data_IF_689046609972
#
_entry.id   IF_689046609972
#
_cell.length_a   1.000
_cell.length_b   1.000
_cell.length_c   1.000
_cell.angle_alpha   90.00
_cell.angle_beta   90.00
_cell.angle_gamma   90.00
#
_symmetry.space_group_name_H-M   'P 1'
#
loop_
_entity.id
_entity.type
_entity.pdbx_description
1 polymer ?
#
# COMPACT_ATOMS: atom_id res chain seq x y z
N UNK A 1 64.34 -39.83 -9.13
CA UNK A 1 64.32 -38.81 -8.14
C UNK A 1 63.01 -37.71 -8.84
N UNK A 2 61.56 -37.94 -8.15
CA UNK A 2 60.63 -36.65 -7.84
C UNK A 2 59.95 -36.88 -9.16
N UNK A 3 58.83 -37.67 -9.46
CA UNK A 3 57.71 -37.40 -8.95
C UNK A 3 56.87 -36.19 -9.32
N UNK A 4 55.88 -35.98 -10.47
CA UNK A 4 54.46 -36.21 -10.53
C UNK A 4 53.98 -36.81 -11.20
N UNK A 5 53.29 -37.75 -11.29
CA UNK A 5 52.45 -38.73 -12.36
C UNK A 5 51.22 -37.82 -12.92
N UNK A 6 51.07 -38.27 -13.92
CA UNK A 6 49.98 -38.53 -15.13
C UNK A 6 49.16 -39.68 -15.08
N UNK A 7 47.80 -39.68 -14.02
CA UNK A 7 46.97 -41.16 -14.25
C UNK A 7 45.81 -40.53 -14.25
N UNK A 8 45.13 -41.41 -15.13
CA UNK A 8 43.65 -40.84 -15.63
C UNK A 8 42.74 -42.19 -15.60
N UNK A 9 41.79 -42.17 -14.60
CA UNK A 9 40.90 -43.10 -14.43
C UNK A 9 39.62 -42.16 -13.70
N UNK A 10 38.54 -42.31 -14.56
CA UNK A 10 37.31 -43.10 -15.16
C UNK A 10 36.44 -42.06 -15.60
N UNK A 11 36.05 -42.57 -17.20
CA UNK A 11 35.06 -42.38 -17.78
C UNK A 11 33.68 -43.52 -17.39
N UNK A 12 32.72 -43.14 -17.06
CA UNK A 12 31.64 -43.89 -16.89
C UNK A 12 30.11 -42.83 -17.40
N UNK A 13 29.54 -43.70 -18.22
CA UNK A 13 28.66 -43.06 -18.89
C UNK A 13 27.06 -42.07 -18.46
N UNK A 14 26.70 -41.38 -19.72
CA UNK A 14 25.49 -40.52 -19.46
C UNK A 14 24.35 -41.20 -18.83
N UNK A 15 23.31 -40.52 -17.87
CA UNK A 15 21.76 -40.92 -18.01
C UNK A 15 21.32 -39.36 -17.50
N UNK A 16 20.53 -39.14 -18.86
CA UNK A 16 19.47 -38.31 -19.65
C UNK A 16 18.90 -38.01 -18.01
N UNK A 17 18.59 -35.92 -18.25
CA UNK A 17 17.42 -35.47 -18.16
C UNK A 17 17.69 -33.63 -18.07
N UNK A 18 17.34 -33.26 -19.58
CA UNK A 18 17.03 -31.72 -19.52
C UNK A 18 18.04 -30.77 -18.88
N UNK A 19 19.56 -30.46 -19.48
CA UNK A 19 20.02 -29.00 -19.19
C UNK A 19 18.88 -27.69 -19.60
N UNK A 20 17.97 -27.56 -18.71
CA UNK A 20 17.17 -26.04 -19.01
C UNK A 20 17.85 -25.56 -17.72
N UNK A 21 18.80 -24.97 -17.93
CA UNK A 21 18.86 -23.86 -16.91
C UNK A 21 17.90 -22.69 -16.87
N UNK A 22 16.82 -22.97 -16.01
CA UNK A 22 15.84 -21.71 -15.83
C UNK A 22 16.74 -20.74 -14.93
N UNK A 23 17.60 -19.88 -15.61
CA UNK A 23 17.84 -18.61 -14.99
C UNK A 23 16.58 -17.85 -15.29
N UNK A 24 16.33 -17.75 -13.99
CA UNK A 24 15.14 -17.18 -13.87
C UNK A 24 15.41 -15.30 -13.77
N UNK A 25 15.92 -15.36 -15.21
CA UNK A 25 16.23 -13.77 -14.84
C UNK A 25 14.92 -12.41 -14.50
N UNK A 26 14.49 -12.41 -13.13
CA UNK A 26 13.79 -11.81 -13.02
C UNK A 26 13.80 -10.38 -13.57
N UNK A 27 13.28 -10.44 -14.91
CA UNK A 27 13.14 -8.55 -15.47
C UNK A 27 12.14 -7.78 -14.50
N UNK A 28 12.81 -7.14 -13.93
CA UNK A 28 12.07 -6.06 -13.12
C UNK A 28 10.91 -5.23 -14.42
N UNK A 29 9.73 -6.01 -14.45
CA UNK A 29 8.80 -4.95 -15.92
C UNK A 29 9.26 -3.39 -14.90
N UNK A 30 9.34 -2.38 -15.80
CA UNK A 30 9.71 -0.91 -14.90
C UNK A 30 8.39 -0.67 -14.29
N UNK A 31 7.58 0.04 -13.76
CA UNK A 31 6.96 0.41 -12.86
C UNK A 31 6.32 1.04 -14.11
N UNK A 32 4.34 0.67 -14.09
CA UNK A 32 4.18 2.08 -15.24
C UNK A 32 3.87 3.28 -14.53
N UNK A 33 4.29 4.55 -14.65
CA UNK A 33 4.16 5.77 -14.38
C UNK A 33 3.21 6.83 -15.07
N UNK A 34 2.23 6.35 -15.45
CA UNK A 34 1.24 6.88 -16.12
C UNK A 34 -0.20 7.54 -15.44
N UNK A 35 -0.49 6.54 -14.56
CA UNK A 35 -1.34 6.86 -13.31
C UNK A 35 -0.76 8.31 -12.61
N UNK A 36 0.24 7.82 -12.42
CA UNK A 36 0.82 8.56 -11.64
C UNK A 36 1.39 10.73 -11.82
N UNK A 37 1.58 10.67 -13.39
CA UNK A 37 1.70 11.85 -14.06
C UNK A 37 1.26 13.12 -13.07
N UNK A 38 -0.11 13.24 -12.96
CA UNK A 38 -0.76 14.37 -12.28
C UNK A 38 -0.03 14.94 -10.60
N UNK A 39 0.70 13.90 -10.09
CA UNK A 39 1.29 14.16 -8.63
C UNK A 39 2.36 14.23 -8.71
N UNK A 40 3.40 14.57 -9.81
CA UNK A 40 4.88 14.83 -10.06
C UNK A 40 5.00 16.10 -9.13
N UNK A 41 4.19 17.12 -8.75
CA UNK A 41 4.43 18.37 -8.16
C UNK A 41 4.77 18.17 -6.48
N UNK A 42 4.45 16.49 -6.11
CA UNK A 42 4.79 16.53 -4.77
C UNK A 42 6.02 16.13 -4.50
N UNK A 43 7.36 15.88 -5.20
CA UNK A 43 8.25 15.33 -5.06
C UNK A 43 8.47 15.56 -3.75
N UNK A 44 9.02 14.69 -2.92
CA UNK A 44 9.54 14.96 -1.15
C UNK A 44 8.86 15.43 -0.37
N UNK A 45 7.77 15.14 -0.37
CA UNK A 45 6.71 15.49 0.48
C UNK A 45 6.77 14.08 1.09
N UNK A 46 6.00 14.44 2.39
CA UNK A 46 5.74 13.36 2.94
C UNK A 46 3.96 13.24 3.96
N UNK A 47 3.71 11.76 3.65
CA UNK A 47 1.93 11.98 3.80
C UNK A 47 1.80 10.98 5.01
N UNK A 48 1.22 11.26 6.05
CA UNK A 48 1.22 10.44 7.18
C UNK A 48 -0.19 9.43 7.10
N UNK A 49 -0.69 8.41 7.49
CA UNK A 49 -1.38 7.54 7.56
C UNK A 49 -1.52 7.02 8.94
N UNK A 50 -2.73 7.09 9.78
CA UNK A 50 -2.91 6.79 10.76
C UNK A 50 -4.25 5.29 10.58
N UNK A 51 -3.54 4.15 11.25
CA UNK A 51 -4.33 3.33 10.81
C UNK A 51 -4.94 2.36 12.10
N UNK A 52 -5.50 1.38 12.23
CA UNK A 52 -6.21 0.46 13.01
C UNK A 52 -5.61 -1.21 12.37
N UNK A 53 -4.73 -1.03 11.70
CA UNK A 53 -4.34 -2.00 10.51
C UNK A 53 -2.81 -2.15 10.84
N UNK A 54 -2.78 -3.86 11.52
CA UNK A 54 -1.77 -4.10 12.10
C UNK A 54 -1.03 -4.65 10.95
N UNK A 55 0.38 -5.49 11.98
CA UNK A 55 1.35 -6.80 10.35
C UNK A 55 0.38 -8.46 10.61
N UNK A 56 -0.22 -8.84 9.77
CA UNK A 56 1.00 -8.72 8.68
C UNK A 56 0.14 -7.96 7.50
N UNK A 57 -0.71 -7.40 7.41
CA UNK A 57 -1.62 -6.75 6.51
C UNK A 57 -1.05 -5.52 6.31
N UNK A 58 -0.62 -4.86 7.69
CA UNK A 58 0.36 -3.39 7.16
C UNK A 58 1.09 -3.34 6.62
N UNK A 59 2.15 -4.44 6.66
CA UNK A 59 3.64 -4.67 5.46
C UNK A 59 2.76 -4.76 4.03
N UNK A 60 1.06 -5.48 3.68
CA UNK A 60 0.75 -5.78 2.56
C UNK A 60 0.40 -3.85 2.27
N UNK A 61 -0.20 -3.04 3.01
CA UNK A 61 -1.04 -1.92 2.58
C UNK A 61 0.12 -0.98 2.51
N UNK A 62 1.67 -1.12 3.08
CA UNK A 62 2.31 -0.37 3.06
C UNK A 62 3.16 -0.42 1.96
N UNK A 63 3.58 -1.96 1.07
CA UNK A 63 3.81 -1.90 -0.11
C UNK A 63 3.13 -1.76 -0.98
N UNK A 64 1.53 -1.65 -0.85
CA UNK A 64 0.66 -1.10 -1.96
C UNK A 64 1.08 0.63 -2.63
N UNK A 65 2.15 1.01 -2.06
CA UNK A 65 2.38 2.53 -2.13
C UNK A 65 3.13 2.58 -3.01
N UNK A 66 4.25 1.56 -2.93
CA UNK A 66 5.62 1.05 -4.05
C UNK A 66 5.34 1.64 -5.51
N UNK A 67 4.53 1.51 -6.13
CA UNK A 67 4.56 2.17 -7.30
C UNK A 67 3.89 3.80 -7.42
N UNK A 68 3.34 3.98 -6.39
CA UNK A 68 3.13 5.60 -6.49
C UNK A 68 4.28 6.14 -5.80
N UNK A 69 4.64 5.55 -5.12
CA UNK A 69 6.03 6.24 -4.29
C UNK A 69 7.12 6.39 -5.43
N UNK A 70 7.83 5.19 -6.25
CA UNK A 70 8.54 5.42 -6.97
C UNK A 70 8.68 6.01 -7.97
N UNK A 71 7.21 6.24 -8.82
CA UNK A 71 6.97 6.94 -9.86
C UNK A 71 6.61 8.78 -9.63
N UNK A 72 6.07 9.45 -7.90
CA UNK A 72 6.00 10.32 -7.62
C UNK A 72 7.11 10.98 -6.63
N UNK A 73 7.90 9.83 -6.28
CA UNK A 73 8.75 10.71 -5.09
C UNK A 73 8.50 11.05 -4.14
N UNK A 74 6.82 10.77 -3.90
CA UNK A 74 6.17 11.13 -2.48
C UNK A 74 6.52 9.88 -1.49
N UNK A 75 6.62 10.57 -0.13
CA UNK A 75 6.96 9.01 0.99
C UNK A 75 5.90 9.03 1.20
N UNK A 76 5.24 8.25 1.73
CA UNK A 76 4.06 7.52 2.72
C UNK A 76 4.74 6.68 3.64
N UNK A 77 4.13 7.04 4.88
CA UNK A 77 4.65 6.48 6.50
C UNK A 77 3.47 6.45 6.97
N UNK A 78 3.03 5.19 7.34
CA UNK A 78 1.92 4.10 7.73
C UNK A 78 2.06 3.51 8.97
N UNK A 79 1.27 4.29 10.07
CA UNK A 79 0.83 3.56 11.55
C UNK A 79 0.22 2.89 11.84
N UNK A 80 0.24 1.58 11.89
CA UNK A 80 -0.67 0.79 13.01
C UNK A 80 -1.19 1.17 13.93
N UNK A 81 -1.98 0.83 14.78
CA UNK A 81 -2.16 0.69 16.36
C UNK A 81 -2.98 0.21 17.11
N UNK A 82 -3.43 -0.75 17.66
CA UNK A 82 -4.22 -1.50 18.70
C UNK A 82 -5.25 -0.25 19.40
N UNK A 83 -5.02 0.82 19.42
CA UNK A 83 -5.14 2.10 20.01
C UNK A 83 -5.64 3.12 19.04
N UNK A 84 -5.57 2.42 17.72
CA UNK A 84 -6.23 4.24 17.39
C UNK A 84 -7.29 4.71 17.48
N UNK A 85 -8.69 4.07 17.87
CA UNK A 85 -9.91 4.40 17.82
C UNK A 85 -9.57 5.74 19.27
N UNK A 86 -8.81 5.23 20.16
CA UNK A 86 -8.40 5.92 21.34
C UNK A 86 -8.37 7.30 21.09
N UNK A 87 -6.72 7.33 20.37
CA UNK A 87 -5.32 7.97 19.57
C UNK A 87 -6.14 8.93 18.78
N UNK A 88 -6.73 8.41 17.98
CA UNK A 88 -6.86 9.15 17.03
C UNK A 88 -7.76 10.74 17.39
N UNK A 89 -9.00 10.68 18.14
CA UNK A 89 -9.70 11.51 18.54
C UNK A 89 -8.50 12.44 19.31
N UNK A 90 -7.81 12.12 20.18
CA UNK A 90 -6.29 12.67 20.76
C UNK A 90 -5.96 13.94 20.12
N UNK A 91 -5.33 13.22 19.18
CA UNK A 91 -4.47 13.66 18.07
C UNK A 91 -5.17 14.86 17.24
N UNK A 92 -6.32 14.60 17.25
CA UNK A 92 -6.84 15.49 16.48
C UNK A 92 -7.36 16.86 17.43
N UNK A 93 -8.30 16.20 18.18
CA UNK A 93 -8.09 17.60 19.16
C UNK A 93 -7.01 18.17 19.76
N UNK A 94 -5.42 17.60 19.83
CA UNK A 94 -4.65 18.06 19.93
C UNK A 94 -3.35 18.69 18.66
N UNK A 95 -4.34 19.22 17.64
CA UNK A 95 -3.68 19.27 16.62
C UNK A 95 -2.23 18.84 15.57
N UNK A 96 -2.56 17.37 16.89
CA UNK A 96 -1.86 17.00 15.84
C UNK A 96 -2.11 15.78 14.90
N UNK A 97 -3.23 15.47 14.00
CA UNK A 97 -3.88 15.20 13.90
C UNK A 97 -2.97 14.45 12.15
N UNK A 98 -2.73 13.11 11.72
CA UNK A 98 -2.65 12.55 10.67
C UNK A 98 -3.22 13.01 9.25
N UNK A 99 -2.19 13.27 8.30
CA UNK A 99 -2.63 13.41 7.11
C UNK A 99 -4.09 12.57 6.38
N UNK A 100 -4.08 11.73 6.72
CA UNK A 100 -4.96 10.87 6.13
C UNK A 100 -5.20 9.80 7.52
N UNK A 101 -6.66 9.24 7.77
CA UNK A 101 -6.97 7.97 8.79
C UNK A 101 -7.93 7.40 7.77
N UNK A 102 -7.69 5.60 8.04
CA UNK A 102 -8.33 4.77 7.75
C UNK A 102 -9.41 4.15 8.87
N UNK A 103 -10.55 4.62 8.88
CA UNK A 103 -11.51 4.78 10.03
C UNK A 103 -12.61 3.26 9.73
N UNK A 104 -12.53 2.50 10.88
CA UNK A 104 -13.25 0.79 10.19
C UNK A 104 -14.79 1.62 10.32
N UNK A 105 -14.75 2.26 11.52
CA UNK A 105 -16.44 2.56 11.89
C UNK A 105 -16.77 3.95 11.79
N UNK A 106 -18.15 3.62 10.81
CA UNK A 106 -19.10 5.01 10.70
C UNK A 106 -19.21 5.84 12.27
N UNK A 107 -19.63 5.15 12.90
CA UNK A 107 -19.84 6.26 14.66
C UNK A 107 -18.50 6.77 14.60
N UNK A 108 -17.55 6.57 14.40
CA UNK A 108 -16.15 7.31 14.77
C UNK A 108 -15.82 8.19 14.02
N UNK A 109 -16.48 7.62 12.59
CA UNK A 109 -16.39 9.21 11.83
C UNK A 109 -17.11 9.94 12.18
N UNK A 110 -18.22 9.89 12.34
CA UNK A 110 -19.37 11.05 12.70
C UNK A 110 -18.97 11.76 14.03
N UNK A 111 -18.24 11.36 14.98
CA UNK A 111 -17.73 12.08 15.90
C UNK A 111 -16.43 12.78 15.19
N UNK A 112 -15.76 12.18 14.55
CA UNK A 112 -14.64 12.98 13.75
C UNK A 112 -15.27 14.20 13.45
N UNK A 113 -16.03 14.33 12.39
CA UNK A 113 -16.66 15.60 11.88
C UNK A 113 -17.48 16.10 12.25
N UNK A 114 -18.05 15.90 13.16
CA UNK A 114 -18.09 17.18 14.41
C UNK A 114 -17.07 17.88 14.79
N UNK A 115 -16.02 17.03 15.24
CA UNK A 115 -15.02 18.38 15.62
C UNK A 115 -14.18 19.52 14.33
N UNK A 116 -15.29 19.02 12.85
CA UNK A 116 -14.43 20.25 12.25
C UNK A 116 -13.47 20.20 11.25
N UNK A 117 -12.88 19.11 12.09
CA UNK A 117 -11.15 19.43 11.58
C UNK A 117 -11.21 17.90 10.60
N UNK A 118 -12.08 17.69 9.97
CA UNK A 118 -11.91 16.57 8.94
C UNK A 118 -12.27 17.22 7.71
N UNK A 119 -11.60 16.78 6.81
CA UNK A 119 -11.64 17.80 5.30
C UNK A 119 -12.92 16.68 4.42
N UNK A 120 -13.88 17.72 4.24
CA UNK A 120 -15.28 17.47 3.92
C UNK A 120 -15.12 16.71 2.41
N UNK A 121 -15.60 15.62 1.75
CA UNK A 121 -15.74 14.68 0.61
C UNK A 121 -15.87 15.60 -0.73
N UNK A 122 -14.73 15.49 -1.59
CA UNK A 122 -14.79 15.86 -2.86
C UNK A 122 -16.33 16.18 -3.50
N UNK A 123 -16.77 17.24 -4.04
CA UNK A 123 -18.10 17.41 -5.05
C UNK A 123 -18.60 15.86 -6.10
N UNK A 124 -17.91 15.48 -6.34
CA UNK A 124 -17.59 14.26 -7.21
C UNK A 124 -18.41 13.15 -6.54
N UNK A 125 -17.57 12.85 -5.10
CA UNK A 125 -18.00 11.77 -4.37
C UNK A 125 -19.61 12.10 -3.48
N UNK A 126 -19.71 13.31 -3.19
CA UNK A 126 -21.37 13.17 -2.76
C UNK A 126 -22.02 13.50 -3.96
N UNK A 127 -21.88 13.61 -4.85
CA UNK A 127 -23.11 12.99 -6.22
C UNK A 127 -23.29 11.75 -6.43
N UNK A 128 -21.95 10.77 -6.28
CA UNK A 128 -22.06 9.64 -6.07
C UNK A 128 -23.03 9.21 -5.60
N UNK A 129 -23.04 9.43 -3.98
CA UNK A 129 -23.42 8.96 -2.93
C UNK A 129 -25.26 9.33 -3.17
N UNK A 130 -25.51 10.62 -3.79
CA UNK A 130 -26.82 10.82 -3.85
C UNK A 130 -27.34 10.14 -5.22
N UNK A 131 -26.39 9.38 -6.18
CA UNK A 131 -27.06 8.48 -7.19
C UNK A 131 -26.79 7.14 -6.90
N UNK A 132 -26.30 6.66 -5.68
CA UNK A 132 -26.45 5.43 -4.84
C UNK A 132 -27.43 5.21 -4.35
N UNK A 133 -27.81 6.65 -3.20
CA UNK A 133 -29.22 6.61 -2.37
C UNK A 133 -30.71 6.77 -2.76
N UNK A 134 -30.04 7.18 -4.72
CA UNK A 134 -31.53 7.06 -5.00
C UNK A 134 -31.42 5.54 -6.09
N UNK A 135 -30.73 4.90 -6.44
CA UNK A 135 -31.05 3.60 -6.73
C UNK A 135 -31.03 2.57 -6.03
N UNK A 136 -30.94 2.88 -5.06
CA UNK A 136 -30.90 2.10 -3.61
C UNK A 136 -32.80 2.31 -3.17
N UNK A 137 -33.59 3.44 -3.28
CA UNK A 137 -34.86 3.25 -3.19
C UNK A 137 -34.98 3.04 -1.42
N UNK A 138 -34.73 4.83 -0.71
CA UNK A 138 -34.87 4.82 0.22
C UNK A 138 -36.47 4.46 0.38
N UNK A 139 -37.00 2.94 0.74
CA UNK A 139 -37.99 2.85 1.58
C UNK A 139 -38.28 3.62 2.80
N UNK A 140 -38.61 4.58 2.49
CA UNK A 140 -39.38 5.32 3.71
C UNK A 140 -40.79 5.03 3.25
N UNK A 141 -40.79 3.94 4.84
CA UNK A 141 -42.34 3.72 4.91
C UNK A 141 -42.73 4.59 5.99
N UNK A 142 -44.22 5.06 6.15
CA UNK A 142 -44.75 6.14 6.19
C UNK A 142 -44.33 5.90 8.18
#
# INVERSE_FOLDING_TARGET
>A
MKRKGLLAVTAAAALSLVASMFTVTSASAAVNCDPFTGYKGLKGKTVTIFTSILEPELTTLQTAWKDFTTCTGVKIKIEGSNQFEALLPVRVKGNNAPDLAFIPQPGLLAKLVETGKVKLAPKAVKQTLTSIGQSHGRHTEP
#
